data_IF_058076920404
#
_entry.id   IF_058076920404
#
_cell.length_a   1.000
_cell.length_b   1.000
_cell.length_c   1.000
_cell.angle_alpha   90.00
_cell.angle_beta   90.00
_cell.angle_gamma   90.00
#
_symmetry.space_group_name_H-M   'P 1'
#
loop_
_entity.id
_entity.type
_entity.pdbx_description
1 polymer ?
#
# COMPACT_ATOMS: atom_id res chain seq x y z
N UNK A 1 1.93 26.09 11.85
CA UNK A 1 1.98 26.48 10.02
C UNK A 1 0.90 27.03 9.40
N UNK A 2 0.46 27.66 9.11
CA UNK A 2 -1.00 28.06 8.57
C UNK A 2 -0.80 28.16 7.58
N UNK A 3 -2.15 27.69 6.77
CA UNK A 3 -2.33 28.20 5.79
C UNK A 3 -4.19 28.21 5.24
N UNK A 4 -4.32 28.95 4.12
CA UNK A 4 -6.14 28.57 3.63
C UNK A 4 -6.44 27.90 2.79
N UNK A 5 -7.67 27.21 3.08
CA UNK A 5 -8.40 26.39 1.81
C UNK A 5 -9.77 27.39 1.59
N UNK A 6 -10.61 27.24 0.71
CA UNK A 6 -12.43 27.23 0.58
C UNK A 6 -12.28 28.22 1.76
N UNK A 7 -11.88 29.18 2.16
CA UNK A 7 -12.30 30.37 3.10
C UNK A 7 -12.15 29.54 4.39
N UNK A 8 -11.49 28.56 4.59
CA UNK A 8 -11.22 27.71 6.06
C UNK A 8 -9.65 27.89 6.21
N UNK A 9 -9.63 28.33 7.76
CA UNK A 9 -8.17 28.78 7.81
C UNK A 9 -8.06 27.30 8.63
N UNK A 10 -6.66 26.55 8.24
CA UNK A 10 -5.63 25.42 8.75
C UNK A 10 -4.90 25.81 9.77
N UNK A 11 -4.35 25.55 10.78
CA UNK A 11 -2.94 25.37 12.00
C UNK A 11 -3.04 24.50 12.33
N UNK A 12 -1.96 24.17 11.58
CA UNK A 12 -1.05 23.42 12.60
C UNK A 12 -0.02 23.54 13.83
N UNK A 13 -0.50 23.07 14.98
CA UNK A 13 0.42 23.45 16.08
C UNK A 13 1.63 22.37 15.60
N UNK A 14 2.92 23.36 15.06
CA UNK A 14 4.50 22.37 15.01
C UNK A 14 4.79 21.65 16.15
N UNK A 15 4.43 22.23 18.01
CA UNK A 15 5.39 21.46 18.97
C UNK A 15 4.29 19.79 18.86
N UNK A 16 2.86 19.83 18.60
CA UNK A 16 2.08 18.65 18.82
C UNK A 16 1.67 17.84 17.86
N UNK A 17 1.96 18.61 16.16
CA UNK A 17 1.44 18.26 15.15
C UNK A 17 0.03 17.88 14.50
N UNK A 18 -0.58 18.91 15.96
CA UNK A 18 -2.15 18.94 15.84
C UNK A 18 -2.65 20.08 14.41
N UNK A 19 -3.89 19.62 14.22
CA UNK A 19 -4.60 20.82 13.23
C UNK A 19 -5.87 21.44 13.95
N UNK A 20 -5.96 22.36 13.75
CA UNK A 20 -7.26 22.96 13.72
C UNK A 20 -7.45 24.02 12.84
N UNK A 21 -9.39 23.49 12.49
CA UNK A 21 -9.63 24.05 11.46
C UNK A 21 -10.90 25.20 11.77
N UNK A 22 -10.62 26.65 11.09
CA UNK A 22 -11.51 27.29 11.48
C UNK A 22 -11.97 28.09 10.43
N UNK A 23 -13.64 28.62 10.60
CA UNK A 23 -13.69 29.80 9.07
C UNK A 23 -13.11 31.05 9.23
N UNK A 24 -13.34 31.36 8.66
CA UNK A 24 -12.80 33.19 8.36
C UNK A 24 -13.22 34.50 9.41
N UNK A 25 -13.83 33.99 10.45
CA UNK A 25 -14.18 34.54 11.32
C UNK A 25 -13.33 34.25 12.23
N UNK A 26 -12.75 32.95 12.63
CA UNK A 26 -12.13 32.68 13.34
C UNK A 26 -12.72 31.36 13.92
N UNK A 27 -14.22 31.16 14.01
CA UNK A 27 -14.99 30.51 14.51
C UNK A 27 -14.14 28.86 13.99
N UNK A 28 -14.17 27.98 15.64
CA UNK A 28 -13.37 27.08 15.20
C UNK A 28 -15.00 25.42 14.38
N UNK A 29 -13.98 24.92 13.61
CA UNK A 29 -15.09 24.01 12.99
C UNK A 29 -14.48 22.72 13.07
N UNK A 30 -13.20 21.94 13.27
CA UNK A 30 -12.84 20.92 13.82
C UNK A 30 -11.42 21.05 14.95
N UNK A 31 -10.68 20.92 15.55
CA UNK A 31 -9.70 20.69 16.42
C UNK A 31 -9.37 19.11 16.72
N UNK A 32 -8.02 19.28 17.68
CA UNK A 32 -7.24 18.08 18.04
C UNK A 32 -7.36 16.98 16.57
N UNK A 33 -6.87 17.31 15.42
CA UNK A 33 -7.18 16.05 14.88
C UNK A 33 -5.36 15.98 14.69
N UNK A 34 -4.79 14.80 14.34
CA UNK A 34 -3.78 14.62 13.96
C UNK A 34 -3.77 13.40 12.87
N UNK A 35 -2.38 13.77 12.02
CA UNK A 35 -2.40 13.12 10.64
C UNK A 35 -3.13 13.38 9.70
N UNK A 36 -3.45 14.62 9.44
CA UNK A 36 -4.76 15.04 8.42
C UNK A 36 -4.02 14.88 6.59
N UNK A 37 -4.31 14.33 6.44
CA UNK A 37 -4.19 13.76 4.89
C UNK A 37 -5.21 14.35 4.00
N UNK A 38 -4.61 14.73 2.54
CA UNK A 38 -5.51 15.13 1.88
C UNK A 38 -5.51 14.06 0.93
N UNK A 39 -6.73 13.17 0.80
CA UNK A 39 -6.81 12.70 -0.49
C UNK A 39 -7.60 12.48 -2.06
N UNK A 40 -7.42 13.92 -1.65
CA UNK A 40 -7.94 14.73 -3.02
C UNK A 40 -9.40 14.64 -3.37
N UNK A 41 -10.55 14.23 -2.84
CA UNK A 41 -12.05 14.13 -2.67
C UNK A 41 -12.46 14.85 -1.17
N UNK A 42 -10.71 15.02 -0.61
CA UNK A 42 -11.11 15.26 1.01
C UNK A 42 -10.03 15.11 2.10
N UNK A 43 -10.58 14.97 2.91
CA UNK A 43 -9.37 15.18 3.82
C UNK A 43 -9.92 13.99 4.83
N UNK A 44 -8.44 12.88 5.09
CA UNK A 44 -8.47 11.94 5.86
C UNK A 44 -7.81 12.38 7.62
N UNK A 45 -8.75 11.93 8.83
CA UNK A 45 -7.42 12.27 10.27
C UNK A 45 -7.58 11.69 10.81
N UNK A 46 -6.92 11.73 12.25
CA UNK A 46 -7.54 10.98 13.23
C UNK A 46 -7.81 11.66 14.59
N UNK A 47 -8.81 11.94 15.18
CA UNK A 47 -9.56 12.83 16.03
C UNK A 47 -9.07 12.28 17.19
N UNK A 48 -9.75 13.32 18.33
CA UNK A 48 -9.28 12.88 19.64
C UNK A 48 -9.76 11.93 20.47
N UNK A 49 -10.78 10.70 20.21
CA UNK A 49 -11.15 9.59 20.30
C UNK A 49 -10.13 8.31 20.00
N UNK A 50 -9.11 8.90 18.74
CA UNK A 50 -8.06 7.91 18.20
C UNK A 50 -9.30 7.03 17.39
N UNK A 51 -10.25 7.79 16.86
CA UNK A 51 -10.76 7.36 15.34
C UNK A 51 -10.55 7.96 14.06
N UNK A 52 -10.54 7.02 12.71
CA UNK A 52 -10.28 7.75 11.68
C UNK A 52 -11.92 8.63 11.21
N UNK A 53 -11.85 9.81 10.91
CA UNK A 53 -12.82 10.71 10.75
C UNK A 53 -12.56 11.43 8.77
N UNK A 54 -13.17 11.77 8.09
CA UNK A 54 -13.15 11.95 6.88
C UNK A 54 -13.95 13.18 6.68
N UNK A 55 -13.77 14.09 5.90
CA UNK A 55 -14.38 15.65 5.35
C UNK A 55 -14.27 16.09 4.25
N UNK A 56 -14.51 17.37 3.92
CA UNK A 56 -14.58 17.77 2.83
C UNK A 56 -14.62 19.25 3.30
N UNK A 57 -13.86 20.08 2.55
CA UNK A 57 -13.80 21.69 3.11
C UNK A 57 -14.37 22.68 1.85
N UNK A 58 -15.71 23.09 2.39
CA UNK A 58 -16.40 23.66 1.12
C UNK A 58 -16.87 25.11 2.01
N UNK A 59 -16.16 26.25 0.75
CA UNK A 59 -16.51 28.08 1.15
C UNK A 59 -16.77 27.94 2.16
N UNK A 60 -16.04 27.76 3.93
CA UNK A 60 -16.24 28.18 5.03
C UNK A 60 -16.74 27.12 5.54
N UNK A 61 -17.06 25.63 5.40
CA UNK A 61 -17.81 25.05 6.09
C UNK A 61 -17.29 23.77 6.04
N UNK A 62 -17.17 22.84 6.98
CA UNK A 62 -16.45 21.30 6.84
C UNK A 62 -18.11 20.40 7.06
N UNK A 63 -17.89 19.27 6.21
CA UNK A 63 -18.93 18.29 5.67
C UNK A 63 -17.95 17.09 6.41
N UNK A 64 -18.29 16.16 7.34
CA UNK A 64 -18.27 15.09 7.87
C UNK A 64 -18.51 14.03 6.85
N UNK A 65 -17.63 12.95 6.77
CA UNK A 65 -18.42 11.95 5.82
C UNK A 65 -18.26 10.39 6.50
N UNK A 66 -19.02 9.78 5.89
CA UNK A 66 -18.57 8.33 6.70
C UNK A 66 -17.24 7.77 5.87
N UNK A 67 -17.05 8.41 4.66
CA UNK A 67 -15.62 7.87 3.99
C UNK A 67 -15.45 9.13 2.96
N UNK A 68 -14.25 8.62 2.40
CA UNK A 68 -13.91 9.75 1.41
C UNK A 68 -13.23 8.34 0.13
N UNK A 69 -13.59 8.69 -1.41
CA UNK A 69 -13.43 7.86 -2.22
C UNK A 69 -12.14 8.39 -2.01
N UNK A 70 -11.25 7.26 -1.85
CA UNK A 70 -9.84 7.32 -2.00
C UNK A 70 -9.55 8.06 -3.78
N UNK A 71 -9.01 8.53 -4.36
CA UNK A 71 -8.58 8.94 -5.38
C UNK A 71 -7.63 7.60 -5.63
N UNK A 72 -8.13 6.59 -6.19
CA UNK A 72 -7.24 5.32 -6.77
C UNK A 72 -6.63 5.95 -7.68
N UNK A 73 -5.39 6.33 -7.83
CA UNK A 73 -4.56 6.11 -8.75
C UNK A 73 -4.72 5.19 -10.06
N UNK A 74 -5.41 5.58 -10.44
CA UNK A 74 -5.77 4.40 -12.40
C UNK A 74 -4.48 4.92 -12.63
N UNK A 75 -3.23 4.18 -12.50
CA UNK A 75 -2.27 4.59 -14.02
C UNK A 75 -2.69 4.32 -15.07
N UNK A 76 -3.66 5.56 -15.87
CA UNK A 76 -3.53 5.52 -17.23
C UNK A 76 -2.27 5.19 -17.88
N UNK A 77 -2.38 3.82 -18.38
CA UNK A 77 -0.76 3.81 -19.22
C UNK A 77 -1.73 4.47 -20.17
N UNK A 78 -1.17 5.69 -20.92
CA UNK A 78 -1.66 6.30 -21.82
C UNK A 78 -0.59 5.74 -23.13
N UNK A 79 -0.95 4.92 -23.91
CA UNK A 79 0.24 4.52 -25.35
C UNK A 79 -0.73 2.88 -25.71
N UNK A 80 -0.48 2.50 -26.32
CA UNK A 80 0.20 1.51 -26.81
C UNK A 80 0.59 0.27 -26.05
N UNK A 81 0.10 -0.18 -25.00
CA UNK A 81 0.71 -1.39 -24.08
C UNK A 81 0.83 -2.45 -24.83
N UNK A 82 2.15 -2.94 -24.93
CA UNK A 82 1.87 -4.16 -25.17
C UNK A 82 1.55 -5.08 -24.36
N UNK A 83 0.46 -6.27 -24.68
CA UNK A 83 -0.43 -7.02 -23.77
C UNK A 83 1.09 -8.10 -23.39
N UNK A 84 1.17 -7.96 -21.85
CA UNK A 84 2.40 -9.11 -21.52
C UNK A 84 1.84 -10.24 -20.64
N UNK A 85 2.31 -11.33 -20.48
CA UNK A 85 2.08 -12.29 -19.58
C UNK A 85 3.20 -12.57 -18.77
N UNK A 86 3.72 -12.65 -17.39
CA UNK A 86 4.56 -13.28 -17.04
C UNK A 86 4.35 -14.86 -16.58
N UNK A 87 4.80 -15.83 -16.49
CA UNK A 87 4.42 -16.96 -16.22
C UNK A 87 5.92 -17.66 -15.40
N UNK A 88 5.65 -18.52 -14.37
CA UNK A 88 6.55 -19.31 -13.74
C UNK A 88 6.55 -20.92 -14.45
N UNK A 89 7.72 -21.32 -15.01
CA UNK A 89 7.71 -22.40 -15.48
C UNK A 89 8.91 -23.53 -14.81
N UNK A 90 8.32 -24.52 -14.63
CA UNK A 90 9.10 -25.41 -14.03
C UNK A 90 9.87 -26.34 -14.05
N UNK A 91 11.41 -26.43 -14.29
CA UNK A 91 12.21 -27.14 -14.90
C UNK A 91 12.74 -28.31 -13.99
N UNK A 92 13.89 -29.12 -14.55
CA UNK A 92 14.51 -29.96 -13.54
C UNK A 92 14.98 -29.33 -12.34
N UNK A 93 15.63 -28.18 -12.56
CA UNK A 93 17.09 -27.31 -11.63
C UNK A 93 16.32 -26.68 -10.79
N UNK A 94 15.36 -25.83 -11.99
CA UNK A 94 15.09 -24.15 -11.66
C UNK A 94 13.86 -23.88 -11.82
N UNK A 95 13.29 -23.21 -10.88
CA UNK A 95 12.25 -21.65 -11.30
C UNK A 95 12.22 -21.06 -12.71
N UNK A 96 11.60 -21.01 -13.97
CA UNK A 96 11.95 -19.88 -14.73
C UNK A 96 10.58 -19.01 -14.85
N UNK A 97 11.54 -17.85 -14.53
CA UNK A 97 10.68 -16.84 -14.73
C UNK A 97 10.20 -16.30 -16.23
N UNK A 98 9.06 -16.61 -16.80
CA UNK A 98 8.99 -16.18 -18.04
C UNK A 98 8.51 -15.02 -18.71
N UNK A 99 8.51 -14.26 -19.34
CA UNK A 99 7.60 -12.64 -19.74
C UNK A 99 7.24 -13.24 -21.31
N UNK A 100 6.11 -13.01 -21.52
CA UNK A 100 5.66 -12.90 -23.00
C UNK A 100 5.38 -11.71 -23.41
N UNK A 101 6.01 -11.12 -24.37
CA UNK A 101 5.43 -9.67 -25.00
C UNK A 101 4.37 -9.81 -26.26
N UNK A 102 3.03 -9.30 -26.51
CA UNK A 102 2.39 -9.81 -27.58
C UNK A 102 2.31 -8.43 -27.99
N UNK A 103 3.20 -8.40 -29.02
CA UNK A 103 3.64 -6.78 -30.08
C UNK A 103 2.90 -6.67 -31.22
N UNK A 104 1.85 -7.23 -31.24
CA UNK A 104 0.42 -7.22 -32.34
C UNK A 104 0.64 -5.58 -32.90
N UNK A 105 0.03 -5.29 -31.82
CA UNK A 105 -0.23 -3.74 -31.43
C UNK A 105 0.59 -2.42 -31.93
N UNK A 106 1.99 -3.35 -32.63
CA UNK A 106 3.29 -2.46 -33.28
C UNK A 106 3.89 -3.03 -34.10
N UNK A 107 3.15 -3.80 -34.69
CA UNK A 107 3.37 -4.63 -35.91
C UNK A 107 5.01 -5.83 -35.83
N UNK A 108 5.13 -5.99 -34.82
CA UNK A 108 6.29 -6.84 -34.52
C UNK A 108 5.93 -7.93 -33.86
N UNK A 109 6.87 -9.11 -34.19
CA UNK A 109 6.85 -10.72 -33.33
C UNK A 109 6.87 -10.48 -32.28
N UNK A 110 6.33 -11.68 -31.38
CA UNK A 110 6.09 -11.68 -30.15
C UNK A 110 7.26 -11.87 -29.50
N UNK A 111 7.58 -11.63 -28.31
CA UNK A 111 8.82 -11.82 -27.75
C UNK A 111 8.49 -12.92 -26.62
N UNK A 112 9.58 -13.79 -26.45
CA UNK A 112 9.89 -14.58 -25.51
C UNK A 112 11.44 -14.82 -24.47
N UNK A 113 10.89 -13.80 -23.34
CA UNK A 113 12.54 -13.80 -22.51
C UNK A 113 12.38 -14.39 -20.97
N UNK A 114 13.38 -14.93 -20.60
CA UNK A 114 13.79 -15.48 -19.17
C UNK A 114 13.80 -14.30 -18.75
N UNK A 115 13.41 -13.93 -17.52
CA UNK A 115 13.21 -12.68 -16.90
C UNK A 115 14.39 -12.99 -15.36
N UNK A 116 14.16 -14.31 -14.98
CA UNK A 116 15.00 -14.71 -13.89
C UNK A 116 14.69 -16.14 -13.80
N UNK A 117 16.07 -16.42 -12.63
CA UNK A 117 15.67 -17.89 -12.40
C UNK A 117 15.58 -18.05 -10.48
N UNK A 118 14.86 -19.05 -10.31
CA UNK A 118 15.13 -19.45 -9.01
C UNK A 118 15.48 -21.07 -8.64
N UNK A 119 16.85 -21.56 -8.31
CA UNK A 119 17.14 -22.81 -8.10
C UNK A 119 16.07 -23.36 -7.48
N UNK A 120 15.71 -25.25 -7.26
CA UNK A 120 15.11 -25.47 -6.63
C UNK A 120 15.63 -25.88 -5.09
N UNK A 121 17.32 -26.08 -5.42
CA UNK A 121 18.05 -25.52 -3.65
C UNK A 121 17.41 -24.29 -3.11
N UNK A 122 16.90 -23.37 -3.80
CA UNK A 122 16.83 -22.24 -2.68
C UNK A 122 15.36 -22.02 -2.64
N UNK A 123 14.35 -22.84 -3.45
CA UNK A 123 12.56 -22.46 -3.38
C UNK A 123 12.25 -24.00 -3.42
N UNK A 124 11.11 -24.45 -2.97
CA UNK A 124 10.63 -25.76 -3.22
C UNK A 124 9.27 -25.26 -4.07
N UNK A 125 8.83 -23.86 -4.26
CA UNK A 125 7.81 -23.79 -5.08
C UNK A 125 7.68 -22.05 -5.35
N UNK A 126 6.84 -21.25 -5.79
CA UNK A 126 6.88 -19.90 -6.49
C UNK A 126 5.69 -19.75 -7.24
N UNK A 127 5.20 -18.46 -6.51
CA UNK A 127 3.77 -17.74 -7.36
C UNK A 127 4.13 -16.21 -7.61
N UNK A 128 3.16 -15.53 -8.52
CA UNK A 128 2.93 -14.28 -7.81
C UNK A 128 2.24 -13.56 -7.12
N UNK A 129 1.88 -12.44 -7.27
CA UNK A 129 1.28 -11.86 -6.39
C UNK A 129 -0.56 -12.05 -5.50
N UNK A 130 -0.92 -12.86 -6.98
CA UNK A 130 -2.46 -13.43 -6.88
C UNK A 130 -2.43 -15.00 -6.50
N UNK A 131 -1.01 -15.38 -6.08
CA UNK A 131 -0.86 -16.97 -5.81
C UNK A 131 -0.96 -17.74 -7.03
N UNK A 132 -0.77 -17.53 -8.13
CA UNK A 132 -1.07 -18.13 -9.36
C UNK A 132 0.32 -18.11 -9.97
N UNK A 133 0.64 -19.16 -10.84
CA UNK A 133 2.17 -19.12 -11.89
C UNK A 133 2.11 -18.52 -13.40
N UNK A 134 0.89 -17.69 -13.10
CA UNK A 134 0.91 -17.25 -14.16
C UNK A 134 0.32 -15.37 -13.76
N UNK A 135 0.52 -14.77 -14.87
CA UNK A 135 -0.17 -13.21 -14.73
C UNK A 135 0.19 -12.56 -15.75
N UNK A 136 -1.10 -11.90 -15.99
CA UNK A 136 -1.27 -11.05 -17.22
C UNK A 136 -2.01 -9.72 -16.58
N UNK A 137 -1.22 -8.83 -17.39
CA UNK A 137 -1.83 -7.52 -17.35
C UNK A 137 -3.28 -7.48 -17.31
N UNK A 138 -4.06 -8.05 -18.36
CA UNK A 138 -5.67 -8.06 -18.46
C UNK A 138 -6.33 -8.55 -17.53
N UNK A 139 -5.71 -9.28 -16.63
CA UNK A 139 -6.97 -9.78 -15.43
C UNK A 139 -5.48 -9.29 -14.00
N UNK A 140 -5.14 -7.74 -14.51
CA UNK A 140 -5.01 -6.71 -13.38
C UNK A 140 -5.90 -6.21 -12.83
N UNK A 141 -6.24 -6.94 -11.40
CA UNK A 141 -7.56 -6.08 -11.08
C UNK A 141 -7.72 -4.49 -10.80
N UNK A 142 -7.92 -3.67 -11.46
CA UNK A 142 -7.86 -2.52 -11.35
C UNK A 142 -6.83 -2.21 -10.48
N UNK A 143 -5.75 -1.71 -10.58
CA UNK A 143 -5.06 -1.19 -9.26
C UNK A 143 -5.31 -0.06 -8.53
N UNK A 144 -6.20 -0.14 -7.73
CA UNK A 144 -5.92 0.69 -6.50
C UNK A 144 -5.18 0.77 -5.85
N UNK A 145 -3.73 1.56 -6.31
CA UNK A 145 -2.98 2.10 -5.85
C UNK A 145 -3.44 3.11 -4.95
N UNK A 146 -3.41 2.57 -3.65
CA UNK A 146 -3.50 4.15 -2.69
C UNK A 146 -2.36 5.11 -2.67
N UNK A 147 -2.67 6.20 -2.79
CA UNK A 147 -2.34 7.25 -2.95
C UNK A 147 -1.04 7.35 -1.54
N UNK A 148 -0.13 7.55 -2.17
CA UNK A 148 1.24 8.18 -0.61
C UNK A 148 1.33 6.69 -0.16
N UNK A 149 0.94 6.10 -0.58
CA UNK A 149 1.48 4.40 0.05
C UNK A 149 2.68 3.77 -1.47
N UNK A 150 3.23 3.27 -0.70
CA UNK A 150 4.64 2.34 -1.65
C UNK A 150 3.56 0.98 -2.02
N UNK A 151 3.55 0.34 -3.56
CA UNK A 151 2.71 -0.85 -3.56
C UNK A 151 4.00 -1.61 -4.28
N UNK A 152 3.99 -3.00 -4.12
CA UNK A 152 4.62 -3.87 -4.67
C UNK A 152 4.50 -3.81 -5.63
N UNK A 153 5.05 -4.59 -7.00
CA UNK A 153 5.28 -4.68 -8.11
C UNK A 153 4.24 -5.71 -8.83
N UNK A 154 3.32 -5.78 -9.62
CA UNK A 154 2.61 -6.27 -10.17
C UNK A 154 2.95 -8.24 -10.46
N UNK A 155 4.58 -8.12 -11.11
CA UNK A 155 5.00 -9.35 -11.21
C UNK A 155 6.43 -9.57 -10.12
N UNK A 156 5.73 -9.01 -8.96
CA UNK A 156 7.00 -9.71 -7.75
C UNK A 156 6.54 -11.17 -7.54
N UNK A 157 7.49 -11.53 -7.68
CA UNK A 157 7.80 -13.28 -7.88
C UNK A 157 7.66 -13.69 -5.94
N UNK A 158 6.61 -14.09 -5.62
CA UNK A 158 6.66 -14.66 -3.63
C UNK A 158 7.68 -16.37 -4.02
N UNK A 159 8.58 -16.65 -3.36
CA UNK A 159 8.99 -18.03 -2.98
C UNK A 159 9.02 -18.75 -1.94
N UNK A 160 8.77 -19.81 -1.83
CA UNK A 160 8.77 -20.58 -0.88
C UNK A 160 9.77 -21.67 -0.25
N UNK A 161 10.50 -21.67 0.56
CA UNK A 161 11.38 -22.35 1.04
C UNK A 161 11.34 -22.80 2.59
N UNK A 162 11.26 -24.15 2.80
CA UNK A 162 11.11 -25.01 4.27
C UNK A 162 10.20 -23.99 4.94
N UNK A 163 9.01 -23.73 4.40
CA UNK A 163 7.40 -22.90 4.89
C UNK A 163 7.65 -21.86 5.07
N UNK A 164 8.61 -20.91 4.55
CA UNK A 164 8.94 -19.89 5.18
C UNK A 164 8.88 -18.98 3.61
N UNK A 165 8.10 -17.50 3.78
CA UNK A 165 8.39 -17.06 2.55
C UNK A 165 9.08 -16.07 1.93
N UNK A 166 9.69 -15.87 0.68
CA UNK A 166 10.72 -14.76 0.75
C UNK A 166 9.97 -13.99 -1.14
N UNK A 167 10.62 -12.96 -0.93
CA UNK A 167 10.66 -12.05 -2.20
C UNK A 167 11.60 -12.44 -3.01
N UNK A 168 11.27 -12.33 -4.37
CA UNK A 168 12.47 -13.33 -5.05
C UNK A 168 13.29 -11.91 -5.28
N UNK A 169 14.59 -11.55 -5.60
CA UNK A 169 15.74 -10.58 -5.85
C UNK A 169 15.67 -9.48 -4.58
N UNK A 170 14.37 -9.91 -3.71
CA UNK A 170 14.66 -8.62 -2.35
C UNK A 170 14.97 -9.31 -0.77
N UNK A 171 14.06 -10.31 -0.98
CA UNK A 171 15.02 -11.12 0.61
C UNK A 171 14.78 -12.22 0.52
N UNK A 172 15.33 -13.55 1.54
CA UNK A 172 15.32 -14.55 1.61
C UNK A 172 14.31 -15.25 2.24
N UNK A 173 14.07 -16.39 2.26
CA UNK A 173 12.93 -17.07 2.94
C UNK A 173 12.82 -16.81 4.06
N UNK A 174 12.23 -15.73 4.46
CA UNK A 174 12.47 -15.64 6.33
C UNK A 174 11.11 -15.29 6.95
N UNK A 175 9.79 -15.59 6.05
CA UNK A 175 8.94 -14.74 6.38
C UNK A 175 8.13 -15.94 6.74
N UNK A 176 7.37 -16.41 8.13
CA UNK A 176 6.30 -17.22 8.35
C UNK A 176 4.81 -17.03 7.53
N UNK A 177 4.09 -15.82 6.93
CA UNK A 177 3.06 -15.68 6.25
C UNK A 177 3.50 -14.26 5.50
N UNK A 178 2.96 -14.33 4.15
CA UNK A 178 2.83 -13.37 3.15
C UNK A 178 1.82 -13.13 2.47
N UNK A 179 0.92 -11.68 2.65
CA UNK A 179 -0.51 -11.48 2.40
C UNK A 179 0.04 -10.44 1.49
N UNK A 180 -0.91 -10.22 0.60
CA UNK A 180 -0.79 -9.02 -0.72
C UNK A 180 -2.57 -8.71 -0.28
N UNK A 181 -2.45 -7.41 -0.18
CA UNK A 181 -3.90 -6.61 -0.29
C UNK A 181 -3.56 -5.45 -1.20
N UNK A 182 -4.23 -4.78 -2.28
CA UNK A 182 -4.57 -3.80 -2.73
C UNK A 182 -2.84 -3.38 -2.98
N UNK A 183 -2.22 -4.45 -3.47
CA UNK A 183 -0.71 -4.22 -3.75
C UNK A 183 0.09 -3.77 -2.50
N UNK A 184 -0.58 -4.12 -1.65
CA UNK A 184 0.68 -3.76 -0.23
C UNK A 184 0.71 -4.94 0.33
N UNK A 185 1.74 -5.56 0.43
CA UNK A 185 2.53 -6.87 0.81
C UNK A 185 2.88 -6.41 2.53
N UNK A 186 2.00 -7.13 3.15
CA UNK A 186 1.86 -7.87 4.51
C UNK A 186 3.10 -8.93 4.70
N UNK A 187 3.75 -9.05 6.16
CA UNK A 187 4.81 -9.89 6.02
C UNK A 187 4.16 -10.49 7.16
N UNK A 188 4.71 -11.33 7.56
CA UNK A 188 5.28 -11.64 9.17
C UNK A 188 6.14 -12.73 9.28
N UNK A 189 7.29 -12.18 10.62
CA UNK A 189 7.90 -13.06 10.96
C UNK A 189 8.07 -12.59 12.55
N UNK A 190 9.09 -13.84 13.37
CA UNK A 190 8.63 -13.80 14.90
C UNK A 190 7.57 -13.64 15.43
N UNK A 191 6.34 -14.57 15.14
CA UNK A 191 4.91 -13.86 15.24
C UNK A 191 4.64 -12.25 15.11
N UNK A 192 5.63 -11.27 14.51
CA UNK A 192 5.18 -9.93 14.61
C UNK A 192 4.69 -9.79 13.13
N UNK A 193 3.69 -8.35 12.83
CA UNK A 193 3.36 -7.69 11.26
C UNK A 193 4.10 -6.59 11.27
N UNK A 194 4.39 -7.20 10.02
CA UNK A 194 4.88 -5.44 9.25
C UNK A 194 4.60 -5.73 7.72
N UNK A 195 4.34 -4.30 7.60
CA UNK A 195 4.42 -3.88 5.46
C UNK A 195 6.12 -3.35 5.53
N UNK A 196 5.74 -5.11 4.15
CA UNK A 196 7.21 -4.82 3.63
C UNK A 196 7.61 -3.62 2.71
N UNK A 197 8.60 -3.10 2.89
CA UNK A 197 8.88 -1.28 2.04
C UNK A 197 8.35 -0.41 3.02
N UNK A 198 7.09 -0.22 3.83
CA UNK A 198 6.56 0.15 4.46
C UNK A 198 7.55 0.44 5.82
N UNK A 199 7.76 -0.47 6.58
CA UNK A 199 8.76 -0.81 7.78
C UNK A 199 9.01 -2.35 7.82
N UNK A 200 10.45 -2.19 7.64
CA UNK A 200 11.08 -3.33 7.13
C UNK A 200 10.93 -4.29 7.98
N UNK A 201 11.14 -3.89 9.58
CA UNK A 201 11.21 -4.44 10.51
C UNK A 201 10.27 -4.78 11.56
N UNK A 202 9.58 -6.14 11.43
CA UNK A 202 8.45 -6.73 12.21
C UNK A 202 8.32 -6.26 13.71
N UNK A 203 7.09 -5.42 14.10
CA UNK A 203 7.10 -4.93 15.24
C UNK A 203 5.61 -5.20 16.01
N UNK A 204 4.44 -5.05 15.25
CA UNK A 204 2.83 -5.14 15.40
C UNK A 204 2.99 -6.57 15.67
N UNK A 205 2.07 -6.55 17.36
CA UNK A 205 1.42 -8.13 16.91
C UNK A 205 0.01 -7.97 16.07
N UNK A 206 -0.49 -6.85 16.16
CA UNK A 206 -1.76 -6.81 15.49
C UNK A 206 -1.66 -5.76 14.13
N UNK A 207 -1.73 -5.88 12.81
CA UNK A 207 -1.46 -5.04 11.77
C UNK A 207 -2.89 -4.85 11.09
N UNK A 208 -3.72 -4.04 11.16
CA UNK A 208 -4.91 -4.59 10.00
C UNK A 208 -4.50 -3.96 8.42
N UNK A 209 -5.47 -3.89 7.70
CA UNK A 209 -5.42 -3.79 6.10
C UNK A 209 -4.91 -1.97 6.22
N UNK A 210 -5.00 -1.46 5.22
CA UNK A 210 -5.08 0.10 5.10
C UNK A 210 -6.74 0.38 5.10
N UNK A 211 -7.07 1.50 5.42
CA UNK A 211 -8.47 1.93 5.68
C UNK A 211 -8.23 3.12 4.93
N UNK A 212 -8.37 3.71 3.89
CA UNK A 212 -7.63 5.44 3.69
C UNK A 212 -6.02 5.45 3.92
N UNK A 213 -5.05 6.27 4.01
CA UNK A 213 -3.75 6.29 4.11
C UNK A 213 -2.81 5.47 5.48
N UNK A 214 -4.27 4.89 6.15
CA UNK A 214 -3.78 4.35 7.57
C UNK A 214 -3.94 2.94 7.82
N UNK A 215 -3.46 2.21 8.58
CA UNK A 215 -3.22 0.91 9.14
C UNK A 215 -3.64 0.92 10.47
N UNK A 216 -4.22 0.29 11.08
CA UNK A 216 -4.41 0.17 12.56
C UNK A 216 -3.35 -1.04 12.88
N UNK A 217 -2.46 -0.52 14.31
CA UNK A 217 -1.81 -1.55 14.91
C UNK A 217 -1.86 -1.51 16.43
N UNK A 218 -1.21 -3.10 17.14
CA UNK A 218 -1.51 -3.01 18.10
C UNK A 218 0.14 -3.92 18.77
N UNK A 219 1.37 -2.95 19.41
CA UNK A 219 2.57 -3.29 20.16
C UNK A 219 2.24 -4.20 20.84
N UNK A 220 3.33 -5.50 20.56
CA UNK A 220 3.16 -6.52 22.06
C UNK A 220 2.95 -5.98 23.73
N UNK A 221 3.28 -4.71 23.87
CA UNK A 221 2.71 -4.01 25.35
C UNK A 221 1.11 -3.58 25.39
N UNK A 222 0.81 -3.88 23.95
CA UNK A 222 -0.66 -3.49 24.02
C UNK A 222 -1.02 -2.22 23.71
N UNK A 223 0.04 -1.52 23.61
CA UNK A 223 -0.04 0.13 22.49
C UNK A 223 -0.84 -0.04 21.39
N UNK A 224 -1.64 0.88 21.13
CA UNK A 224 -2.41 0.94 19.73
C UNK A 224 -2.18 1.98 19.22
N UNK A 225 -1.68 2.30 17.86
CA UNK A 225 -1.80 3.63 17.22
C UNK A 225 -2.70 3.41 15.69
N UNK A 226 -1.62 4.19 14.80
CA UNK A 226 -2.37 4.14 12.90
C UNK A 226 -0.60 4.34 12.32
N UNK A 227 -0.53 3.49 11.69
CA UNK A 227 0.67 3.77 10.92
C UNK A 227 0.36 3.81 9.22
N UNK A 228 1.06 4.91 8.83
CA UNK A 228 1.01 5.70 7.14
C UNK A 228 1.91 4.88 6.54
N UNK A 229 1.39 5.09 5.36
CA UNK A 229 2.15 4.48 4.27
C UNK A 229 3.56 4.72 3.71
N UNK A 230 3.95 5.88 4.30
CA UNK A 230 5.32 6.26 4.82
C UNK A 230 6.33 5.63 6.12
N UNK A 231 5.31 5.34 6.45
CA UNK A 231 6.49 4.14 8.07
C UNK A 231 5.82 5.38 9.23
N UNK A 232 5.01 6.61 9.21
CA UNK A 232 5.20 7.16 10.63
C UNK A 232 3.92 7.02 11.25
N UNK A 233 3.85 6.60 12.30
CA UNK A 233 3.06 5.94 13.63
C UNK A 233 2.94 7.10 14.10
N UNK A 234 1.06 7.33 14.24
CA UNK A 234 0.50 7.84 15.54
C UNK A 234 0.08 6.93 16.52
N UNK A 235 0.65 7.64 17.16
CA UNK A 235 -0.06 6.14 19.15
C UNK A 235 -1.69 6.95 19.64
N UNK A 236 -2.06 6.13 19.54
CA UNK A 236 -3.55 6.36 20.16
C UNK A 236 -2.95 7.80 21.83
N UNK A 237 -3.98 8.29 22.27
CA UNK A 237 -3.83 9.39 23.17
C UNK A 237 -5.19 8.72 24.15
#
# INVERSE_FOLDING_TARGET
MERKENDVIISEYIKTGKYILKDKNGQVLLQDLRGMQNLGGGYQAINSNNELIYFSINKGTIELKSGVNEIKYIDFTCGTVPNYQVSVKETLNHFEIILKTDNAMVNQEDTVDIIGQISKNDADDCFFINYEKVFSYENYPETNGLLNIKNENANSVIFKKNNLYGIFQKTEAIYSEIKIVNLITKIKKDNLYSYYEINNTPKYKELGNFVGVYARFELPNGKKGYLTGSGYEYMDE
#
